data_IF_715820949479
#
_entry.id   IF_715820949479
#
_cell.length_a   1.000
_cell.length_b   1.000
_cell.length_c   1.000
_cell.angle_alpha   90.00
_cell.angle_beta   90.00
_cell.angle_gamma   90.00
#
_symmetry.space_group_name_H-M   'P 1'
#
loop_
_entity.id
_entity.type
_entity.pdbx_description
1 polymer ?
#
# COMPACT_ATOMS: atom_id res chain seq x y z
N UNK A 1 -19.16 -2.35 7.25
CA UNK A 1 -18.45 -1.48 6.31
C UNK A 1 -16.83 -1.75 6.51
N UNK A 2 -15.88 -1.31 7.00
CA UNK A 2 -14.44 -1.49 7.21
C UNK A 2 -14.08 -2.58 5.97
N UNK A 3 -15.12 -3.69 6.26
CA UNK A 3 -14.33 -4.71 5.18
C UNK A 3 -14.88 -4.51 3.91
N UNK A 4 -16.21 -3.75 3.49
CA UNK A 4 -16.50 -3.99 2.40
C UNK A 4 -15.97 -2.95 1.52
N UNK A 5 -15.63 -2.01 2.54
CA UNK A 5 -14.37 -0.99 1.54
C UNK A 5 -13.00 -1.01 0.86
N UNK A 6 -12.35 -2.39 1.98
CA UNK A 6 -11.10 -3.26 1.88
C UNK A 6 -11.50 -4.13 0.75
N UNK A 7 -12.55 -4.65 0.75
CA UNK A 7 -12.41 -5.61 -0.72
C UNK A 7 -12.86 -4.64 -2.19
N UNK A 8 -13.82 -3.71 -2.06
CA UNK A 8 -13.80 -2.84 -2.94
C UNK A 8 -12.61 -1.91 -3.39
N UNK A 9 -12.02 -1.80 -3.07
CA UNK A 9 -10.67 -1.22 -3.25
C UNK A 9 -9.82 -2.37 -4.10
N UNK A 10 -9.94 -3.58 -3.35
CA UNK A 10 -9.08 -4.72 -4.13
C UNK A 10 -9.78 -4.75 -5.50
N UNK A 11 -10.91 -4.89 -5.31
CA UNK A 11 -11.70 -5.47 -7.17
C UNK A 11 -11.54 -4.26 -7.62
N UNK A 12 -11.43 -3.06 -7.82
CA UNK A 12 -11.16 -1.20 -8.13
C UNK A 12 -9.34 -1.53 -8.76
N UNK A 13 -8.48 -2.65 -7.55
CA UNK A 13 -7.38 -2.66 -8.27
C UNK A 13 -7.14 -4.04 -9.36
N UNK A 14 -8.24 -5.18 -9.15
CA UNK A 14 -8.30 -6.41 -9.99
C UNK A 14 -8.63 -5.68 -11.64
N UNK A 15 -9.72 -4.59 -11.27
CA UNK A 15 -10.68 -3.99 -12.55
C UNK A 15 -9.67 -3.21 -13.66
N UNK A 16 -8.76 -2.51 -12.82
CA UNK A 16 -7.83 -1.39 -13.52
C UNK A 16 -7.09 -1.93 -14.26
N UNK A 17 -5.87 -3.38 -13.32
CA UNK A 17 -5.09 -4.51 -14.18
C UNK A 17 -5.83 -5.04 -15.44
N UNK A 18 -7.11 -5.30 -15.12
CA UNK A 18 -7.94 -5.65 -16.81
C UNK A 18 -7.82 -4.79 -17.77
N UNK A 19 -8.22 -3.46 -17.31
CA UNK A 19 -7.71 -2.21 -18.53
C UNK A 19 -6.68 -2.16 -18.36
N UNK A 20 -5.34 -2.07 -17.82
CA UNK A 20 -4.21 -1.92 -18.47
C UNK A 20 -3.96 -2.93 -19.44
N UNK A 21 -4.01 -4.41 -19.05
CA UNK A 21 -3.91 -5.55 -19.97
C UNK A 21 -4.26 -5.73 -21.37
N UNK A 22 -6.08 -5.10 -21.08
CA UNK A 22 -6.53 -4.94 -22.74
C UNK A 22 -6.26 -3.91 -23.45
N UNK A 23 -6.05 -3.03 -22.94
CA UNK A 23 -5.83 -1.33 -23.66
C UNK A 23 -4.41 -1.65 -24.08
N UNK A 24 -3.41 -2.15 -23.39
CA UNK A 24 -2.06 -1.82 -22.80
C UNK A 24 -1.26 -2.74 -23.99
N UNK A 25 -1.47 -4.10 -22.85
CA UNK A 25 -0.92 -5.48 -22.65
C UNK A 25 -0.90 -5.88 -24.34
N UNK A 26 -2.16 -6.18 -24.78
CA UNK A 26 -2.58 -7.25 -25.56
C UNK A 26 -2.72 -6.36 -26.91
N UNK A 27 -2.58 -4.93 -27.24
CA UNK A 27 -2.43 -4.24 -28.28
C UNK A 27 -1.00 -4.44 -29.16
N UNK A 28 0.27 -4.57 -27.98
CA UNK A 28 1.52 -4.61 -28.01
C UNK A 28 1.71 -6.18 -28.70
N UNK A 29 0.70 -7.20 -28.30
CA UNK A 29 1.45 -8.77 -28.46
C UNK A 29 0.33 -9.39 -29.55
N UNK A 30 -0.73 -8.84 -29.68
CA UNK A 30 -1.85 -9.10 -30.81
C UNK A 30 -2.28 -7.91 -31.61
N UNK A 31 -2.39 -8.67 -33.04
CA UNK A 31 -2.53 -7.62 -34.01
C UNK A 31 -4.08 -7.91 -34.05
N UNK A 32 -4.38 -6.52 -34.40
CA UNK A 32 -5.92 -6.17 -34.06
C UNK A 32 -7.00 -6.73 -35.02
N UNK A 33 -6.61 -7.37 -36.25
CA UNK A 33 -7.36 -7.76 -37.32
C UNK A 33 -7.78 -9.14 -36.51
N UNK A 34 -6.74 -9.67 -35.84
CA UNK A 34 -7.15 -11.45 -35.18
C UNK A 34 -8.66 -11.00 -34.20
N UNK A 35 -8.91 -9.93 -33.46
CA UNK A 35 -9.89 -9.94 -32.40
C UNK A 35 -10.75 -8.67 -33.00
N UNK A 36 -11.74 -9.37 -33.46
CA UNK A 36 -12.85 -8.39 -34.02
C UNK A 36 -13.66 -7.36 -32.51
N UNK A 37 -13.71 -8.63 -31.62
CA UNK A 37 -13.92 -8.05 -30.06
C UNK A 37 -13.55 -6.98 -29.59
N UNK A 38 -11.93 -6.49 -29.61
CA UNK A 38 -11.26 -5.41 -29.22
C UNK A 38 -11.10 -4.07 -30.48
N UNK A 39 -11.41 -4.54 -31.37
CA UNK A 39 -11.72 -3.58 -32.94
C UNK A 39 -13.06 -2.72 -32.32
N UNK A 40 -14.23 -3.60 -32.34
CA UNK A 40 -15.32 -3.11 -31.65
C UNK A 40 -15.31 -1.91 -30.36
N UNK A 41 -14.48 -2.44 -29.64
CA UNK A 41 -14.59 -1.45 -28.89
C UNK A 41 -13.57 -0.06 -28.33
N UNK A 42 -12.30 -0.37 -29.23
CA UNK A 42 -11.06 0.43 -29.68
C UNK A 42 -11.76 1.97 -30.80
N UNK A 43 -12.54 0.95 -31.79
CA UNK A 43 -13.35 2.03 -33.03
C UNK A 43 -14.71 2.93 -31.85
N UNK A 44 -15.48 2.01 -31.04
CA UNK A 44 -16.44 2.88 -30.25
C UNK A 44 -15.54 3.94 -29.47
N UNK A 45 -14.88 3.76 -28.96
CA UNK A 45 -14.01 4.63 -27.88
C UNK A 45 -12.99 5.93 -28.63
N UNK A 46 -12.30 5.73 -29.61
CA UNK A 46 -11.43 6.40 -30.30
C UNK A 46 -11.83 6.95 -31.74
N UNK A 47 -12.81 6.67 -32.49
CA UNK A 47 -13.41 7.11 -33.71
C UNK A 47 -14.79 7.68 -33.47
N UNK A 48 -14.95 8.57 -34.23
CA UNK A 48 -16.57 9.20 -34.43
C UNK A 48 -17.46 8.23 -35.00
N UNK A 49 -18.80 8.55 -34.73
CA UNK A 49 -19.81 7.51 -35.32
C UNK A 49 -19.62 7.35 -36.69
N UNK A 50 -19.80 6.16 -37.32
CA UNK A 50 -19.29 6.11 -38.98
C UNK A 50 -18.05 6.09 -39.61
N UNK A 51 -16.74 6.51 -38.62
CA UNK A 51 -15.45 6.45 -38.75
C UNK A 51 -15.37 4.79 -38.63
N UNK A 52 -14.00 4.36 -39.89
CA UNK A 52 -13.72 3.11 -39.51
C UNK A 52 -12.39 2.88 -38.46
N UNK A 53 -11.57 2.05 -37.79
CA UNK A 53 -10.36 1.88 -37.16
C UNK A 53 -9.27 1.62 -37.90
N UNK A 54 -8.72 1.85 -38.38
CA UNK A 54 -7.46 1.46 -39.66
C UNK A 54 -5.79 1.22 -38.83
N UNK A 55 -5.80 0.21 -38.80
CA UNK A 55 -3.73 0.10 -38.08
C UNK A 55 -3.26 0.06 -39.03
N UNK A 56 -2.33 1.08 -39.55
CA UNK A 56 -1.00 1.04 -40.63
C UNK A 56 -0.07 0.42 -39.93
N UNK A 57 0.90 -0.31 -40.10
CA UNK A 57 1.99 -0.94 -39.70
C UNK A 57 3.12 -0.63 -40.73
N UNK A 58 4.42 0.39 -40.28
CA UNK A 58 5.24 0.67 -40.73
C UNK A 58 6.51 0.00 -40.42
N UNK A 59 6.88 -1.26 -41.08
CA UNK A 59 8.42 -1.76 -40.92
C UNK A 59 9.65 -1.13 -41.22
N UNK A 60 10.54 -0.87 -40.22
CA UNK A 60 12.03 -0.70 -40.14
C UNK A 60 12.66 -1.23 -40.34
N UNK A 61 13.50 -1.94 -41.10
CA UNK A 61 14.61 -2.94 -40.64
C UNK A 61 16.02 -2.19 -40.78
N UNK A 62 16.24 -2.32 -39.56
CA UNK A 62 18.29 -1.91 -39.86
C UNK A 62 19.03 -3.18 -39.71
N UNK A 63 20.38 -3.07 -39.91
CA UNK A 63 20.82 -4.17 -39.37
C UNK A 63 21.05 -5.09 -38.42
N UNK A 64 20.75 -4.20 -37.10
CA UNK A 64 20.83 -4.67 -35.67
C UNK A 64 19.40 -5.04 -35.58
N UNK A 65 18.20 -4.65 -35.83
CA UNK A 65 16.77 -4.42 -35.25
C UNK A 65 15.88 -4.25 -36.66
N UNK A 66 14.81 -5.49 -36.35
CA UNK A 66 13.34 -4.81 -37.05
C UNK A 66 12.57 -4.17 -35.80
N UNK A 67 12.12 -2.64 -36.42
CA UNK A 67 11.43 -1.98 -35.43
C UNK A 67 9.94 -1.63 -36.23
N UNK A 68 9.38 -1.96 -35.37
CA UNK A 68 7.56 -2.21 -36.61
C UNK A 68 6.81 -1.07 -35.47
N UNK A 69 6.60 0.03 -36.33
CA UNK A 69 5.67 1.19 -35.59
C UNK A 69 3.91 0.57 -36.15
N UNK A 70 3.72 0.99 -35.27
CA UNK A 70 2.11 0.75 -35.68
C UNK A 70 1.01 2.28 -35.36
N UNK A 71 0.61 2.87 -36.19
CA UNK A 71 -0.23 4.10 -36.07
C UNK A 71 -1.82 3.36 -36.69
N UNK A 72 -2.64 4.04 -35.35
CA UNK A 72 -3.80 3.89 -35.38
C UNK A 72 -5.02 5.32 -36.04
N UNK A 73 -5.23 5.28 -37.13
CA UNK A 73 -5.91 6.13 -37.86
C UNK A 73 -7.40 5.74 -37.59
N UNK A 74 -8.23 6.92 -37.99
CA UNK A 74 -9.80 6.60 -37.62
C UNK A 74 -9.96 6.89 -39.17
N UNK A 75 -10.99 6.41 -40.72
CA UNK A 75 -10.84 6.59 -41.54
C UNK A 75 -12.29 6.71 -41.97
N UNK A 76 -12.63 7.81 -42.27
CA UNK A 76 -14.42 8.36 -42.68
C UNK A 76 -14.55 7.65 -43.92
N UNK A 77 -15.79 7.86 -44.00
CA UNK A 77 -16.56 7.36 -45.75
C UNK A 77 -15.77 8.07 -46.45
N UNK A 78 -15.25 9.01 -46.63
CA UNK A 78 -14.64 10.03 -47.87
C UNK A 78 -13.20 9.11 -47.76
N UNK A 79 -12.51 8.46 -46.96
CA UNK A 79 -11.48 7.99 -46.99
C UNK A 79 -10.56 9.40 -46.33
N UNK A 80 -10.51 10.09 -45.83
CA UNK A 80 -10.00 11.02 -44.90
C UNK A 80 -9.57 10.39 -43.28
N UNK A 81 -8.00 10.43 -43.27
CA UNK A 81 -7.34 9.85 -41.66
C UNK A 81 -7.51 11.13 -40.49
N UNK A 82 -8.18 10.73 -39.51
CA UNK A 82 -7.17 11.15 -38.21
C UNK A 82 -6.72 10.75 -37.23
N UNK A 83 -5.81 11.32 -36.90
CA UNK A 83 -4.34 10.77 -36.19
C UNK A 83 -5.74 10.33 -34.97
N UNK A 84 -5.68 8.96 -34.25
CA UNK A 84 -6.21 8.64 -33.02
C UNK A 84 -5.06 8.18 -31.69
N UNK A 85 -4.23 8.23 -32.15
CA UNK A 85 -3.05 7.26 -31.56
C UNK A 85 -2.92 8.60 -29.68
N UNK A 86 -3.29 9.29 -29.87
CA UNK A 86 -2.81 9.94 -28.61
C UNK A 86 -3.68 10.51 -27.60
N UNK A 87 -5.16 9.83 -28.21
CA UNK A 87 -6.46 10.13 -27.63
C UNK A 87 -6.45 8.52 -27.08
N UNK A 88 -5.97 7.51 -27.68
CA UNK A 88 -6.16 6.09 -27.32
C UNK A 88 -5.28 5.96 -25.91
N UNK A 89 -4.09 6.54 -26.19
CA UNK A 89 -2.98 7.02 -25.22
C UNK A 89 -3.62 7.53 -23.53
N UNK A 90 -4.12 8.92 -24.18
CA UNK A 90 -5.32 9.50 -23.06
C UNK A 90 -6.01 8.82 -22.26
N UNK A 91 -6.93 7.84 -23.01
CA UNK A 91 -7.67 7.40 -22.38
C UNK A 91 -7.37 6.10 -21.54
N UNK A 92 -6.53 5.59 -22.07
CA UNK A 92 -5.97 4.24 -21.68
C UNK A 92 -5.36 4.58 -19.98
N UNK A 93 -4.52 5.93 -20.43
CA UNK A 93 -3.97 6.36 -19.21
C UNK A 93 -4.62 6.75 -18.02
N UNK A 94 -5.92 7.32 -18.43
CA UNK A 94 -7.20 7.84 -17.24
C UNK A 94 -7.95 6.46 -16.82
N UNK A 95 -8.21 5.41 -17.75
CA UNK A 95 -8.93 4.31 -17.76
C UNK A 95 -8.33 3.57 -16.24
N UNK A 96 -7.06 3.15 -16.55
CA UNK A 96 -6.13 3.01 -15.53
C UNK A 96 -5.82 3.40 -14.28
N UNK A 97 -5.24 4.90 -14.09
CA UNK A 97 -4.93 5.59 -13.19
C UNK A 97 -5.83 5.71 -12.56
N UNK A 98 -6.99 6.29 -13.04
CA UNK A 98 -8.33 6.59 -12.32
C UNK A 98 -8.99 5.43 -10.98
N UNK A 99 -9.33 4.44 -10.90
CA UNK A 99 -9.60 3.40 -10.87
C UNK A 99 -8.36 2.96 -9.83
N UNK A 100 -7.42 2.54 -10.16
CA UNK A 100 -6.00 2.45 -9.48
C UNK A 100 -5.86 3.30 -8.44
N UNK A 101 -5.79 4.70 -8.66
CA UNK A 101 -5.48 5.20 -7.38
C UNK A 101 -6.32 5.62 -6.49
N UNK A 102 -7.83 5.22 -7.08
CA UNK A 102 -8.80 5.78 -6.05
C UNK A 102 -8.89 3.66 -5.04
N UNK A 103 -9.06 3.09 -5.76
CA UNK A 103 -8.46 1.59 -5.12
C UNK A 103 -7.02 1.07 -3.96
N UNK A 104 -6.38 2.21 -4.67
CA UNK A 104 -5.06 2.45 -3.82
C UNK A 104 -5.19 3.28 -1.99
N UNK A 105 -6.14 4.48 -2.25
CA UNK A 105 -6.52 5.82 -1.87
C UNK A 105 -7.76 4.84 -0.45
N UNK A 106 -8.69 4.02 -1.11
CA UNK A 106 -9.40 3.28 -0.65
C UNK A 106 -8.83 2.03 0.68
N UNK A 107 -8.07 1.30 0.09
CA UNK A 107 -7.28 0.75 0.43
C UNK A 107 -6.03 1.07 1.51
N UNK A 108 -5.53 1.92 1.89
CA UNK A 108 -4.79 2.87 2.39
C UNK A 108 -5.41 3.25 3.65
N UNK A 109 -6.25 4.29 3.36
CA UNK A 109 -7.31 4.81 3.98
C UNK A 109 -7.85 3.34 5.71
N UNK A 110 -8.52 2.22 4.90
CA UNK A 110 -9.20 1.14 5.46
C UNK A 110 -8.28 0.58 6.36
N UNK A 111 -6.68 0.50 5.92
CA UNK A 111 -6.00 -0.20 7.00
C UNK A 111 -5.14 0.57 7.80
N UNK A 112 -4.73 1.95 7.79
CA UNK A 112 -4.87 3.09 8.87
C UNK A 112 -6.02 2.72 9.91
N UNK A 113 -7.23 2.72 9.40
CA UNK A 113 -8.26 2.72 10.54
C UNK A 113 -8.10 1.50 11.26
N UNK A 114 -7.67 0.22 10.45
CA UNK A 114 -7.68 -0.95 11.31
C UNK A 114 -6.09 -0.84 12.29
N UNK A 115 -5.37 -0.50 11.99
CA UNK A 115 -4.20 -0.21 13.57
C UNK A 115 -4.26 0.32 14.62
N UNK A 116 -5.45 1.44 13.88
CA UNK A 116 -5.62 2.61 15.22
C UNK A 116 -6.93 1.37 16.26
N UNK A 117 -7.51 0.89 16.04
CA UNK A 117 -8.46 -0.02 16.58
C UNK A 117 -7.46 -1.21 17.47
N UNK A 118 -6.70 -1.54 16.35
CA UNK A 118 -5.65 -2.83 17.14
C UNK A 118 -4.42 -2.17 18.45
N UNK A 119 -3.68 -0.95 17.99
CA UNK A 119 -3.14 -0.17 18.72
C UNK A 119 -4.11 0.26 20.76
N UNK A 120 -5.06 0.55 20.12
CA UNK A 120 -6.56 1.10 21.45
C UNK A 120 -6.52 -0.40 22.22
N UNK A 121 -6.98 -1.73 21.46
CA UNK A 121 -6.59 -2.87 21.83
C UNK A 121 -5.86 -3.39 22.85
N UNK A 122 -4.45 -3.02 21.93
CA UNK A 122 -3.51 -3.44 22.77
C UNK A 122 -3.03 -2.48 24.23
N UNK A 123 -3.00 -1.23 24.06
CA UNK A 123 -2.82 -0.67 25.00
C UNK A 123 -3.92 -0.74 25.96
N UNK A 124 -5.20 -1.31 25.82
CA UNK A 124 -6.11 -1.32 26.67
C UNK A 124 -5.54 -3.03 27.46
N UNK A 125 -5.69 -3.89 26.76
CA UNK A 125 -5.15 -5.07 27.19
C UNK A 125 -3.15 -4.83 28.11
N UNK A 126 -2.82 -4.06 27.77
CA UNK A 126 -1.17 -3.25 28.69
C UNK A 126 -2.14 -2.64 29.81
N UNK A 127 -3.56 -1.76 29.69
CA UNK A 127 -3.84 -1.21 31.07
C UNK A 127 -4.44 -2.24 32.28
N UNK A 128 -4.84 -2.69 31.63
CA UNK A 128 -5.48 -4.01 32.40
C UNK A 128 -4.35 -5.29 33.44
N UNK A 129 -3.45 -5.35 32.27
CA UNK A 129 -2.32 -6.17 32.87
C UNK A 129 -1.12 -5.19 33.68
N UNK A 130 -1.51 -3.65 33.71
CA UNK A 130 -0.85 -3.27 34.70
C UNK A 130 -1.28 -2.73 35.90
N UNK A 131 -2.95 -2.90 36.31
CA UNK A 131 -4.01 -3.02 37.49
C UNK A 131 -3.40 -3.86 37.98
N UNK A 132 -3.42 -5.05 37.36
CA UNK A 132 -3.15 -6.29 38.07
C UNK A 132 -1.84 -7.08 38.83
N UNK A 133 -0.49 -6.14 38.34
CA UNK A 133 0.37 -6.09 39.01
C UNK A 133 0.33 -5.16 40.24
N UNK A 134 -0.35 -4.16 39.45
CA UNK A 134 -0.23 -3.33 41.18
C UNK A 134 -0.60 -3.48 42.60
N UNK A 135 -2.01 -4.65 42.44
CA UNK A 135 -2.85 -5.36 43.48
C UNK A 135 -1.97 -6.22 43.91
N UNK A 136 -0.59 -6.92 43.19
CA UNK A 136 -0.39 -7.82 43.20
C UNK A 136 0.92 -7.84 44.43
N UNK A 137 1.79 -6.43 44.61
CA UNK A 137 2.51 -5.99 45.12
C UNK A 137 2.11 -5.59 46.43
N UNK A 138 0.88 -4.53 46.77
CA UNK A 138 0.25 -4.92 47.86
C UNK A 138 0.19 -5.74 49.03
N UNK A 139 -0.49 -7.00 48.43
CA UNK A 139 -0.76 -8.33 49.01
C UNK A 139 0.55 -8.79 49.83
N UNK A 140 1.84 -9.13 48.90
CA UNK A 140 3.08 -8.92 49.38
C UNK A 140 3.81 -8.49 50.10
N UNK A 141 3.62 -7.21 50.65
CA UNK A 141 4.15 -6.26 51.17
C UNK A 141 3.26 -6.20 52.83
N UNK A 142 2.05 -6.77 52.64
CA UNK A 142 1.19 -6.59 54.52
C UNK A 142 1.88 -8.50 54.88
N UNK A 143 1.94 -9.40 54.25
CA UNK A 143 2.86 -10.53 54.21
C UNK A 143 4.25 -10.84 54.63
N UNK A 144 4.65 -9.76 54.54
CA UNK A 144 6.35 -9.60 54.63
C UNK A 144 6.76 -9.04 56.30
N UNK A 145 5.65 -8.67 57.08
CA UNK A 145 5.65 -8.17 58.44
C UNK A 145 6.26 -9.55 59.83
N UNK A 146 6.08 -10.83 59.62
CA UNK A 146 5.77 -11.91 60.37
C UNK A 146 6.87 -12.74 59.53
N UNK A 147 7.83 -12.32 59.57
CA UNK A 147 9.66 -13.60 59.36
C UNK A 147 10.75 -12.97 59.36
N UNK A 148 11.64 -12.95 60.32
CA UNK A 148 12.79 -12.78 60.46
C UNK A 148 13.44 -14.22 59.49
N UNK A 149 13.53 -13.41 58.34
CA UNK A 149 14.93 -13.80 57.33
C UNK A 149 15.68 -13.14 56.59
N UNK A 150 16.86 -13.57 57.16
CA UNK A 150 17.92 -12.57 56.57
C UNK A 150 18.17 -12.81 54.93
N UNK A 151 17.31 -11.72 54.11
CA UNK A 151 17.51 -11.62 52.54
C UNK A 151 18.89 -11.15 52.15
N UNK A 152 19.81 -11.97 51.27
CA UNK A 152 21.15 -10.95 50.82
C UNK A 152 20.86 -9.63 50.18
N UNK A 153 21.39 -8.98 50.45
CA UNK A 153 21.46 -7.44 49.76
C UNK A 153 21.36 -7.60 48.39
N UNK A 154 20.42 -6.55 48.19
CA UNK A 154 19.73 -7.11 46.19
C UNK A 154 20.90 -6.12 45.68
N UNK A 155 21.66 -7.48 44.39
CA UNK A 155 22.51 -7.29 43.86
C UNK A 155 21.99 -5.53 43.35
N UNK A 156 22.97 -4.73 42.85
CA UNK A 156 22.90 -3.11 42.51
C UNK A 156 22.86 -3.90 40.92
N UNK A 157 21.65 -3.56 40.24
CA UNK A 157 21.75 -3.70 39.02
C UNK A 157 22.52 -2.51 38.37
N UNK A 158 23.69 -2.70 37.52
CA UNK A 158 24.75 -1.35 36.91
C UNK A 158 24.24 -0.45 36.39
N UNK A 159 24.39 0.22 36.32
CA UNK A 159 23.96 1.87 35.74
C UNK A 159 23.66 1.51 34.03
N UNK A 160 24.78 0.98 33.38
CA UNK A 160 24.75 0.36 32.62
C UNK A 160 23.69 -0.55 31.80
N UNK A 161 23.24 -1.41 32.55
CA UNK A 161 22.64 -2.37 32.48
C UNK A 161 21.35 -1.78 32.16
N UNK A 162 20.63 -0.91 32.92
CA UNK A 162 19.12 -0.15 32.77
C UNK A 162 19.36 1.11 31.54
N UNK A 163 20.68 1.76 30.90
CA UNK A 163 20.42 2.34 30.00
C UNK A 163 20.72 0.88 28.60
N UNK A 164 21.23 0.03 28.80
CA UNK A 164 21.04 -0.85 27.75
C UNK A 164 19.56 -1.18 27.53
N UNK A 165 18.68 -1.75 28.21
CA UNK A 165 17.32 -1.75 28.34
C UNK A 165 16.38 -0.93 28.19
N UNK A 166 16.58 0.51 28.08
CA UNK A 166 16.02 1.76 27.53
C UNK A 166 16.32 2.19 26.24
N UNK A 167 17.38 1.55 25.48
CA UNK A 167 17.87 1.57 24.40
C UNK A 167 17.19 0.46 23.43
N UNK A 168 16.76 -0.64 24.27
CA UNK A 168 16.53 -2.08 23.39
C UNK A 168 14.81 -1.62 23.44
N UNK A 169 13.95 -1.44 24.54
CA UNK A 169 12.80 -0.29 24.40
C UNK A 169 12.46 0.87 23.31
N UNK A 170 13.36 1.51 23.12
CA UNK A 170 13.54 2.48 21.94
C UNK A 170 13.41 1.86 20.55
N UNK A 171 14.27 0.64 20.68
CA UNK A 171 14.37 0.45 19.43
C UNK A 171 13.37 -0.59 18.66
N UNK A 172 12.88 -1.29 19.81
CA UNK A 172 11.55 -1.90 19.38
C UNK A 172 10.17 -1.42 19.43
N UNK A 173 10.57 0.06 19.50
CA UNK A 173 9.05 1.25 19.17
C UNK A 173 8.18 0.89 20.46
N UNK A 174 8.47 0.62 21.53
CA UNK A 174 7.60 0.69 22.85
C UNK A 174 8.32 1.93 23.68
N UNK A 175 8.96 2.69 23.49
CA UNK A 175 8.63 3.95 23.71
C UNK A 175 9.48 5.10 22.56
N UNK A 176 8.84 6.46 22.45
CA UNK A 176 9.65 7.61 21.97
C UNK A 176 10.87 7.76 22.21
N UNK A 177 11.31 8.50 21.07
CA UNK A 177 12.79 9.21 21.31
C UNK A 177 12.86 10.50 22.07
N UNK A 178 11.81 11.32 22.40
CA UNK A 178 10.90 11.75 23.25
C UNK A 178 11.60 11.58 24.88
N UNK A 179 10.67 10.04 25.28
CA UNK A 179 10.76 9.35 26.62
C UNK A 179 12.04 8.96 26.52
N UNK A 180 12.85 8.32 25.47
CA UNK A 180 14.14 7.84 25.44
C UNK A 180 15.02 8.79 26.44
N UNK A 181 14.92 10.37 25.71
CA UNK A 181 16.17 11.46 26.06
C UNK A 181 15.59 12.08 27.95
N UNK A 182 14.46 12.15 28.33
CA UNK A 182 14.01 12.13 29.83
C UNK A 182 14.61 11.07 30.73
N UNK A 183 14.16 9.94 30.69
CA UNK A 183 15.00 8.76 31.30
C UNK A 183 15.99 8.45 31.26
N UNK A 184 16.73 8.66 30.15
CA UNK A 184 18.45 8.68 29.81
C UNK A 184 18.79 9.55 30.77
N UNK A 185 18.36 10.75 30.82
CA UNK A 185 18.85 12.02 31.75
C UNK A 185 18.60 11.99 33.12
N UNK A 186 17.27 11.70 33.66
CA UNK A 186 16.93 11.10 34.67
C UNK A 186 18.12 10.33 35.56
N UNK A 187 18.26 8.89 34.90
CA UNK A 187 19.16 8.07 35.35
C UNK A 187 20.96 8.74 35.66
N UNK A 188 21.56 9.39 34.46
CA UNK A 188 22.65 10.16 34.87
C UNK A 188 22.85 10.84 36.13
N UNK A 189 21.95 11.37 36.36
CA UNK A 189 21.41 12.67 37.58
C UNK A 189 21.89 11.83 38.72
N UNK A 190 21.82 10.41 38.81
CA UNK A 190 21.41 9.70 40.06
C UNK A 190 22.90 9.46 40.73
#
# INVERSE_FOLDING_TARGET
MRRFFMILGIILMVFAFVILTVFIILPSVVTLDDTPFLKNIMQSVACQPGEKLTASYSTYDTPTSTTRSTYMSCVNSEGQERDASQQLIGIGAVGYLGPFLVGLFMTLLAGNLAKKDRLQKANAQVAEATSTWDDSWKDRTNQASVGNYSEPAPAHVSLTQRLQELKEARNAGLITDAEYTTKRKALLNE
#
